data_IF_777333958287
#
_entry.id   IF_777333958287
#
_cell.length_a   1.000
_cell.length_b   1.000
_cell.length_c   1.000
_cell.angle_alpha   90.00
_cell.angle_beta   90.00
_cell.angle_gamma   90.00
#
_symmetry.space_group_name_H-M   'P 1'
#
loop_
_entity.id
_entity.type
_entity.pdbx_description
1 polymer ?
#
# COMPACT_ATOMS: atom_id res chain seq x y z
N UNK A 1 -17.93 7.37 -5.74
CA UNK A 1 -16.07 7.96 -5.90
C UNK A 1 -15.28 7.26 -4.45
N UNK A 2 -14.85 6.58 -4.60
CA UNK A 2 -13.51 5.68 -3.35
C UNK A 2 -12.87 6.63 -3.44
N UNK A 3 -12.96 7.43 -2.10
CA UNK A 3 -11.90 8.50 -1.43
C UNK A 3 -10.67 8.09 -1.64
N UNK A 4 -9.53 9.27 -1.82
CA UNK A 4 -8.32 8.38 -1.56
C UNK A 4 -7.92 7.69 -0.72
N UNK A 5 -8.01 8.48 0.45
CA UNK A 5 -8.67 8.46 2.24
C UNK A 5 -9.09 6.67 2.31
N UNK A 6 -10.21 6.86 2.20
CA UNK A 6 -10.76 5.19 2.15
C UNK A 6 -10.18 4.33 1.42
N UNK A 7 -9.36 4.48 -0.03
CA UNK A 7 -8.66 3.36 -1.27
C UNK A 7 -7.32 3.05 -0.31
N UNK A 8 -6.64 4.22 0.54
CA UNK A 8 -5.53 4.21 1.59
C UNK A 8 -5.92 3.11 3.11
N UNK A 9 -6.91 3.27 3.30
CA UNK A 9 -7.35 2.26 4.44
C UNK A 9 -7.81 1.12 4.19
N UNK A 10 -8.41 0.89 2.91
CA UNK A 10 -8.29 -0.29 2.20
C UNK A 10 -7.17 -1.37 1.88
N UNK A 11 -6.32 -0.46 1.40
CA UNK A 11 -4.81 -1.02 0.74
C UNK A 11 -4.13 -1.49 2.25
N UNK A 12 -4.04 -0.69 3.49
CA UNK A 12 -3.34 -0.87 4.29
C UNK A 12 -4.10 -1.91 4.87
N UNK A 13 -5.50 -2.18 5.08
CA UNK A 13 -6.30 -3.34 5.71
C UNK A 13 -6.42 -4.73 4.75
N UNK A 14 -6.17 -4.58 4.02
CA UNK A 14 -6.17 -5.84 2.55
C UNK A 14 -5.45 -6.23 1.72
N UNK A 15 -5.29 -5.09 1.03
CA UNK A 15 -3.85 -5.21 0.10
C UNK A 15 -2.71 -5.44 1.04
N UNK A 16 -2.34 -4.79 2.08
CA UNK A 16 -0.72 -5.51 2.89
C UNK A 16 -0.46 -6.28 2.95
N UNK A 17 -1.78 -7.38 3.59
CA UNK A 17 -1.69 -8.64 4.23
C UNK A 17 -1.81 -9.57 2.84
N UNK A 18 -2.62 -9.11 1.73
CA UNK A 18 -2.31 -10.05 0.58
C UNK A 18 -1.32 -10.47 -0.08
N UNK A 19 -0.63 -9.63 -0.07
CA UNK A 19 1.31 -9.24 -0.43
C UNK A 19 1.63 -10.59 0.43
N UNK A 20 1.91 -10.53 1.43
CA UNK A 20 1.88 -11.98 1.81
C UNK A 20 2.22 -13.36 1.63
N UNK A 21 1.67 -13.40 0.46
CA UNK A 21 1.54 -14.41 -0.94
C UNK A 21 2.07 -14.25 -1.69
N UNK A 22 3.30 -13.40 -1.44
CA UNK A 22 3.51 -12.64 -3.09
C UNK A 22 2.77 -11.85 -3.99
N UNK A 23 3.47 -10.88 -4.98
CA UNK A 23 3.16 -9.73 -5.40
C UNK A 23 3.79 -9.58 -6.64
N UNK A 24 3.35 -8.74 -7.68
CA UNK A 24 4.10 -8.32 -8.42
C UNK A 24 4.01 -6.89 -8.21
N UNK A 25 4.94 -5.82 -8.74
CA UNK A 25 5.26 -4.80 -9.24
C UNK A 25 5.19 -4.53 -10.87
N UNK A 26 4.21 -3.59 -11.30
CA UNK A 26 4.16 -3.31 -12.43
C UNK A 26 5.18 -2.01 -12.93
N UNK A 27 6.04 -2.15 -13.24
CA UNK A 27 6.99 -0.72 -14.08
C UNK A 27 6.56 -0.56 -15.74
N UNK A 28 6.85 0.19 -16.04
CA UNK A 28 7.22 0.67 -17.24
C UNK A 28 7.82 0.11 -18.23
N UNK A 29 8.87 -0.99 -18.12
CA UNK A 29 9.55 -2.17 -18.67
C UNK A 29 8.88 -3.43 -18.57
N UNK A 30 7.58 -3.31 -18.03
CA UNK A 30 7.43 -4.90 -17.38
C UNK A 30 6.94 -4.94 -15.97
N UNK A 31 6.28 -6.51 -15.43
CA UNK A 31 6.26 -7.08 -14.22
C UNK A 31 7.34 -7.60 -13.62
N UNK A 32 7.56 -7.07 -12.38
CA UNK A 32 8.40 -7.65 -11.23
C UNK A 32 7.16 -8.42 -10.56
N UNK A 33 7.77 -10.09 -10.70
CA UNK A 33 7.45 -10.78 -9.25
C UNK A 33 8.19 -11.01 -8.12
N UNK A 34 7.45 -10.95 -6.60
CA UNK A 34 8.14 -10.74 -6.00
C UNK A 34 7.59 -12.25 -5.01
N UNK A 35 8.10 -13.22 -4.87
CA UNK A 35 8.02 -14.29 -3.89
C UNK A 35 7.53 -13.88 -2.12
N UNK A 36 6.90 -15.04 -1.94
CA UNK A 36 5.96 -15.09 -0.49
C UNK A 36 7.48 -14.66 0.26
N UNK A 37 8.84 -15.22 0.12
CA UNK A 37 9.70 -15.79 0.72
C UNK A 37 10.66 -14.47 0.86
N UNK A 38 10.51 -13.44 -0.29
CA UNK A 38 11.15 -12.18 -0.11
C UNK A 38 10.44 -10.57 0.00
N UNK A 39 8.99 -10.96 0.45
CA UNK A 39 7.69 -9.98 0.90
C UNK A 39 7.90 -9.45 1.99
N UNK A 40 7.91 -9.99 2.76
CA UNK A 40 8.31 -9.32 4.09
C UNK A 40 9.26 -8.01 4.34
N UNK A 41 10.18 -8.04 3.73
CA UNK A 41 10.67 -6.64 4.25
C UNK A 41 10.22 -5.33 3.38
N UNK A 42 9.46 -5.71 1.94
CA UNK A 42 9.33 -5.26 0.90
C UNK A 42 7.82 -4.45 1.79
N UNK A 43 6.68 -5.10 1.74
CA UNK A 43 5.40 -5.13 3.17
C UNK A 43 6.02 -4.40 3.86
N UNK A 44 7.07 -4.51 4.39
CA UNK A 44 7.10 -3.63 5.59
C UNK A 44 7.40 -2.05 5.21
N UNK A 45 7.78 -1.84 3.96
CA UNK A 45 8.57 -0.36 3.59
C UNK A 45 6.77 -0.06 2.80
N UNK A 46 6.30 -0.56 2.29
CA UNK A 46 4.65 -0.17 1.85
C UNK A 46 4.28 0.45 2.65
N UNK A 47 3.97 -0.54 3.76
CA UNK A 47 3.08 -0.15 4.93
C UNK A 47 3.17 1.31 5.26
N UNK A 48 4.63 1.57 5.74
CA UNK A 48 5.07 2.65 6.00
C UNK A 48 4.78 3.96 5.49
N UNK A 49 4.90 3.79 3.79
CA UNK A 49 4.92 4.74 3.03
C UNK A 49 2.88 4.58 3.24
N UNK A 50 2.29 4.31 3.27
CA UNK A 50 1.01 4.53 3.05
C UNK A 50 -0.23 4.88 4.48
N UNK A 51 0.99 4.75 5.54
CA UNK A 51 0.27 5.23 6.83
C UNK A 51 0.24 6.59 6.81
N UNK A 52 2.05 6.65 6.64
CA UNK A 52 2.51 8.28 6.81
C UNK A 52 1.11 8.63 5.45
N UNK A 53 0.87 8.55 4.51
CA UNK A 53 -0.06 8.85 2.94
C UNK A 53 -1.71 9.77 3.95
N UNK A 54 -1.80 7.92 4.08
CA UNK A 54 -3.06 8.24 5.25
C UNK A 54 -3.17 9.31 6.49
N UNK A 55 -2.11 9.49 7.07
CA UNK A 55 -2.10 10.50 8.00
C UNK A 55 -2.24 11.61 7.99
N UNK A 56 -1.25 12.19 6.31
CA UNK A 56 -1.43 13.12 5.95
C UNK A 56 -2.65 13.66 5.22
N UNK A 57 -3.35 12.64 4.83
CA UNK A 57 -4.90 12.63 3.72
C UNK A 57 -5.51 13.01 4.91
N UNK A 58 -5.91 12.25 6.27
CA UNK A 58 -6.74 12.84 6.78
C UNK A 58 -6.91 13.85 7.84
N UNK A 59 -5.45 14.20 8.35
CA UNK A 59 -5.00 16.12 8.57
C UNK A 59 -5.79 16.64 7.65
N UNK A 60 -5.15 16.73 6.30
CA UNK A 60 -5.58 17.79 5.18
C UNK A 60 -7.61 17.62 5.39
N UNK A 61 -8.22 16.81 5.40
CA UNK A 61 -10.04 16.64 5.89
C UNK A 61 -10.31 17.48 7.14
N UNK A 62 -9.49 17.29 8.05
CA UNK A 62 -9.83 17.56 9.68
C UNK A 62 -9.72 19.30 9.33
N UNK A 63 -8.77 19.82 8.51
CA UNK A 63 -8.33 21.16 7.90
C UNK A 63 -9.47 21.65 6.92
N UNK A 64 -10.45 21.23 6.02
CA UNK A 64 -10.74 21.68 5.06
C UNK A 64 -12.80 21.77 5.90
#
# INVERSE_FOLDING_TARGET
MSNYTDNLRYSLAKRIPDMERGFGIDTEYGRIDIAADHAAPIIRMVRIALEKDLAYAERQRVAA
#
